data_IF_065471537921
#
_entry.id   IF_065471537921
#
_cell.length_a   1.000
_cell.length_b   1.000
_cell.length_c   1.000
_cell.angle_alpha   90.00
_cell.angle_beta   90.00
_cell.angle_gamma   90.00
#
_symmetry.space_group_name_H-M   'P 1'
#
loop_
_entity.id
_entity.type
_entity.pdbx_description
1 polymer ?
#
# COMPACT_ATOMS: atom_id res chain seq x y z
N UNK A 1 -2.70 -26.92 42.87
CA UNK A 1 -3.50 -26.72 41.80
C UNK A 1 -2.93 -26.87 40.94
N UNK A 2 -3.39 -27.46 39.66
CA UNK A 2 -3.30 -27.70 38.32
C UNK A 2 -4.30 -26.33 37.78
N UNK A 3 -3.36 -25.70 37.27
CA UNK A 3 -4.51 -24.84 36.24
C UNK A 3 -4.08 -25.12 34.52
N UNK A 4 -5.22 -25.44 34.04
CA UNK A 4 -4.96 -25.67 32.36
C UNK A 4 -5.63 -24.96 31.51
N UNK A 5 -4.72 -24.44 30.56
CA UNK A 5 -5.75 -23.43 29.28
C UNK A 5 -6.16 -24.23 28.17
N UNK A 6 -7.11 -24.21 28.11
CA UNK A 6 -7.96 -25.02 27.28
C UNK A 6 -8.15 -24.23 25.44
N UNK A 7 -8.08 -23.18 25.58
CA UNK A 7 -8.21 -22.43 23.86
C UNK A 7 -7.16 -21.11 24.37
N UNK A 8 -6.26 -20.75 23.28
CA UNK A 8 -5.43 -19.84 23.17
C UNK A 8 -6.00 -19.06 21.93
N UNK A 9 -6.10 -17.72 21.51
CA UNK A 9 -6.26 -16.78 20.31
C UNK A 9 -5.07 -15.84 20.69
N UNK A 10 -4.23 -15.89 19.54
CA UNK A 10 -2.52 -15.18 19.51
C UNK A 10 -3.43 -13.95 18.56
N UNK A 11 -2.84 -12.98 19.09
CA UNK A 11 -2.58 -11.96 18.22
C UNK A 11 -1.24 -11.39 17.54
N UNK A 12 -0.54 -11.40 16.42
CA UNK A 12 0.54 -10.61 16.16
C UNK A 12 0.69 -9.55 15.02
N UNK A 13 1.64 -8.70 15.37
CA UNK A 13 1.87 -7.59 14.41
C UNK A 13 3.38 -8.34 13.99
N UNK A 14 3.59 -8.32 12.87
CA UNK A 14 5.25 -8.61 11.76
C UNK A 14 5.73 -6.98 11.71
N UNK A 15 7.28 -7.10 11.98
CA UNK A 15 8.20 -5.90 11.61
C UNK A 15 9.21 -6.99 10.70
N UNK A 16 9.73 -6.10 9.90
CA UNK A 16 10.61 -6.34 8.81
C UNK A 16 11.68 -6.40 9.27
N UNK A 17 13.19 -7.41 9.80
CA UNK A 17 14.35 -7.33 10.36
C UNK A 17 15.30 -6.57 10.11
N UNK A 18 15.02 -5.14 9.38
CA UNK A 18 15.93 -3.94 9.07
C UNK A 18 17.09 -4.32 9.83
N UNK A 19 18.52 -4.43 9.51
CA UNK A 19 19.44 -3.78 10.08
C UNK A 19 19.48 -2.52 10.19
N UNK A 20 19.95 -2.30 11.37
CA UNK A 20 19.99 -0.79 11.86
C UNK A 20 20.95 -0.30 10.82
N UNK A 21 20.64 0.61 9.81
CA UNK A 21 21.83 1.65 9.36
C UNK A 21 22.59 2.17 10.09
N UNK A 22 24.10 1.97 9.58
CA UNK A 22 25.56 2.10 9.74
C UNK A 22 25.38 3.33 10.71
N UNK A 23 24.42 4.40 10.70
CA UNK A 23 24.44 5.15 11.61
C UNK A 23 23.95 4.96 13.27
N UNK A 24 22.88 3.98 13.41
CA UNK A 24 22.50 3.60 14.53
C UNK A 24 23.36 2.18 15.34
N UNK A 25 23.80 1.50 14.43
CA UNK A 25 25.08 0.39 14.89
C UNK A 25 25.74 0.76 15.02
N UNK A 26 26.46 2.05 15.16
CA UNK A 26 27.90 2.59 16.17
C UNK A 26 28.08 2.96 17.15
N UNK A 27 27.35 2.10 18.09
CA UNK A 27 27.01 2.67 19.65
C UNK A 27 27.19 1.34 20.19
N UNK A 28 27.04 0.02 19.94
CA UNK A 28 27.08 -0.83 21.06
C UNK A 28 27.65 -2.19 20.47
N UNK A 29 28.42 -2.24 19.30
CA UNK A 29 29.39 -3.94 19.34
C UNK A 29 30.76 -3.36 19.26
N UNK A 30 31.27 -3.00 20.33
CA UNK A 30 32.92 -3.69 20.30
C UNK A 30 33.00 -4.68 20.97
N UNK A 31 32.72 -5.79 20.49
CA UNK A 31 33.94 -7.60 21.03
C UNK A 31 34.02 -8.14 19.77
N UNK A 32 34.98 -8.44 19.99
CA UNK A 32 36.29 -8.56 19.15
C UNK A 32 35.98 -10.17 18.78
N UNK A 33 35.62 -10.45 17.68
CA UNK A 33 36.07 -12.14 17.03
C UNK A 33 37.27 -12.01 15.84
N UNK A 34 38.63 -12.14 16.04
CA UNK A 34 39.50 -12.53 15.04
C UNK A 34 39.44 -13.67 14.47
N UNK A 35 40.11 -13.64 13.42
CA UNK A 35 40.34 -14.97 11.94
C UNK A 35 39.51 -15.09 11.07
N UNK A 36 40.13 -14.92 9.81
CA UNK A 36 39.76 -15.66 8.45
C UNK A 36 39.53 -14.82 7.43
N UNK A 37 40.16 -14.56 6.48
CA UNK A 37 39.63 -14.12 4.93
C UNK A 37 38.94 -15.32 4.01
N UNK A 38 37.87 -15.07 3.74
CA UNK A 38 37.57 -15.89 2.30
C UNK A 38 36.11 -15.64 1.95
N UNK A 39 36.05 -14.89 0.92
CA UNK A 39 34.63 -15.02 0.18
C UNK A 39 33.47 -13.65 0.62
N UNK A 40 33.65 -12.34 0.04
CA UNK A 40 32.32 -11.63 -0.09
C UNK A 40 32.32 -11.76 -1.50
N UNK A 41 31.30 -13.01 -1.41
CA UNK A 41 30.11 -13.29 -2.57
C UNK A 41 29.16 -11.84 -2.18
N UNK A 42 29.08 -10.56 -2.80
CA UNK A 42 28.03 -9.61 -2.49
C UNK A 42 27.59 -10.43 -4.65
N UNK A 43 26.26 -11.17 -3.54
CA UNK A 43 24.82 -11.17 -4.39
C UNK A 43 24.39 -9.69 -3.78
N UNK A 44 24.61 -9.22 -5.18
CA UNK A 44 23.34 -7.67 -5.47
C UNK A 44 22.51 -8.07 -5.42
N UNK A 45 21.60 -8.71 -4.95
CA UNK A 45 20.06 -8.75 -4.86
C UNK A 45 19.64 -7.57 -5.42
N UNK A 46 19.18 -7.37 -6.91
CA UNK A 46 18.37 -6.42 -7.53
C UNK A 46 16.42 -6.32 -7.33
N UNK A 47 17.17 -6.63 -5.63
CA UNK A 47 15.56 -6.51 -5.34
C UNK A 47 14.51 -4.91 -4.89
N UNK A 48 15.73 -4.07 -4.97
CA UNK A 48 14.98 -2.54 -4.53
C UNK A 48 13.82 -2.13 -5.65
N UNK A 49 13.66 -2.74 -7.37
CA UNK A 49 12.97 -2.46 -7.74
C UNK A 49 11.29 -2.71 -7.83
N UNK A 50 10.91 -3.61 -7.08
CA UNK A 50 9.50 -3.78 -6.77
C UNK A 50 8.87 -2.49 -5.71
N UNK A 51 9.64 -2.16 -5.17
CA UNK A 51 8.86 -0.56 -4.38
C UNK A 51 8.90 0.69 -4.80
N UNK A 52 8.58 0.57 -6.13
CA UNK A 52 8.95 1.48 -7.25
C UNK A 52 7.17 1.94 -7.90
N UNK A 53 6.81 3.42 -7.42
CA UNK A 53 5.33 3.66 -8.14
C UNK A 53 5.55 3.40 -10.05
N UNK A 54 4.61 3.14 -10.51
CA UNK A 54 4.41 2.18 -11.96
C UNK A 54 4.05 4.03 -12.54
N UNK A 55 3.96 5.16 -12.11
CA UNK A 55 3.95 5.91 -12.95
C UNK A 55 4.83 7.43 -12.90
N UNK A 56 5.65 7.39 -11.75
CA UNK A 56 7.09 8.04 -11.69
C UNK A 56 8.29 7.27 -11.42
N UNK A 57 8.48 6.01 -10.98
CA UNK A 57 9.40 5.31 -10.63
C UNK A 57 9.96 5.81 -9.79
N UNK A 58 9.84 6.41 -8.60
CA UNK A 58 10.13 6.55 -7.36
C UNK A 58 9.91 5.99 -6.40
N UNK A 59 10.39 5.50 -5.59
CA UNK A 59 10.10 5.10 -4.36
C UNK A 59 8.98 5.37 -3.42
N UNK A 60 8.53 4.55 -2.67
CA UNK A 60 7.17 4.77 -2.08
C UNK A 60 7.08 5.01 -0.38
N UNK A 61 6.92 6.53 -0.46
CA UNK A 61 7.11 7.16 0.65
C UNK A 61 5.22 7.25 0.97
N UNK A 62 4.48 6.64 0.71
CA UNK A 62 2.96 6.79 0.80
C UNK A 62 2.00 6.07 -0.06
N UNK A 63 1.40 4.45 0.25
CA UNK A 63 0.65 4.56 -0.74
C UNK A 63 -1.13 4.16 -1.03
N UNK A 64 -1.48 4.55 -2.24
CA UNK A 64 -2.95 3.96 -2.05
C UNK A 64 -3.42 2.69 -2.55
N UNK A 65 -3.90 2.18 -2.13
CA UNK A 65 -4.61 0.86 -3.21
C UNK A 65 -6.04 0.82 -3.80
N UNK A 66 -5.95 0.17 -5.01
CA UNK A 66 -6.88 0.14 -5.88
C UNK A 66 -7.77 -0.82 -5.10
N UNK A 67 -9.05 -1.60 -5.54
CA UNK A 67 -9.70 -2.65 -5.42
C UNK A 67 -8.91 -3.50 -6.90
N UNK A 68 -8.42 -2.79 -7.85
CA UNK A 68 -7.44 -3.82 -8.26
C UNK A 68 -6.23 -4.24 -8.20
N UNK A 69 -6.05 -3.93 -6.94
CA UNK A 69 -4.78 -4.56 -6.14
C UNK A 69 -3.41 -3.43 -7.42
N UNK A 70 -3.49 -2.63 -7.56
CA UNK A 70 -2.56 -1.95 -8.07
C UNK A 70 -2.19 -0.55 -7.21
N UNK A 71 -1.31 0.25 -7.00
CA UNK A 71 -0.71 0.55 -6.21
C UNK A 71 -0.07 1.96 -6.80
N UNK A 72 -0.05 3.53 -6.25
CA UNK A 72 0.29 4.16 -6.97
C UNK A 72 0.77 5.55 -5.49
N UNK A 73 1.63 6.50 -5.90
CA UNK A 73 1.42 7.64 -5.52
C UNK A 73 0.01 8.39 -5.04
N UNK A 74 0.15 8.55 -4.55
CA UNK A 74 -1.19 10.23 -3.99
C UNK A 74 -1.10 11.00 -5.09
N UNK A 75 0.14 11.52 -5.84
CA UNK A 75 0.38 12.73 -6.57
C UNK A 75 0.07 12.35 -8.14
N UNK A 76 0.65 11.03 -8.09
CA UNK A 76 0.71 10.40 -9.57
C UNK A 76 -0.67 10.22 -10.22
N UNK A 77 -1.50 9.37 -8.86
CA UNK A 77 -2.91 9.01 -8.80
C UNK A 77 -3.92 9.87 -9.26
N UNK A 78 -3.87 11.23 -8.35
CA UNK A 78 -4.59 12.28 -8.54
C UNK A 78 -4.44 13.00 -9.52
N UNK A 79 -2.87 13.48 -9.90
CA UNK A 79 -2.64 14.00 -11.62
C UNK A 79 -3.36 13.25 -12.69
N UNK A 80 -3.06 11.96 -12.65
CA UNK A 80 -3.96 10.90 -13.77
C UNK A 80 -5.42 10.82 -13.45
N UNK A 81 -6.17 10.96 -12.52
CA UNK A 81 -7.45 10.90 -12.39
C UNK A 81 -8.35 12.47 -12.75
N UNK A 82 -7.64 13.46 -12.81
CA UNK A 82 -7.70 14.93 -12.84
C UNK A 82 -7.61 14.84 -14.36
N UNK A 83 -7.17 14.00 -15.37
CA UNK A 83 -6.69 14.01 -16.87
C UNK A 83 -8.24 13.20 -17.24
N UNK A 84 -8.81 14.49 -18.29
CA UNK A 84 -9.92 14.23 -18.78
C UNK A 84 -10.19 12.09 -19.45
N UNK A 85 -9.18 12.28 -20.31
CA UNK A 85 -8.80 10.96 -20.75
C UNK A 85 -8.58 9.69 -19.93
N UNK A 86 -8.38 10.09 -19.11
CA UNK A 86 -8.66 8.82 -17.35
C UNK A 86 -10.02 8.49 -17.26
N UNK A 87 -10.42 9.32 -17.57
CA UNK A 87 -12.33 8.71 -17.49
C UNK A 87 -12.21 8.35 -15.70
N UNK A 88 -11.39 8.43 -15.15
CA UNK A 88 -11.33 7.51 -13.62
C UNK A 88 -11.16 6.51 -13.48
N UNK A 89 -10.68 5.96 -14.75
CA UNK A 89 -10.06 4.56 -14.75
C UNK A 89 -8.24 4.22 -14.07
N UNK A 90 -8.09 3.14 -13.78
CA UNK A 90 -6.69 2.84 -13.21
C UNK A 90 -5.74 3.28 -14.50
N UNK A 91 -4.72 3.38 -14.36
CA UNK A 91 -3.52 3.28 -14.86
C UNK A 91 -2.96 1.81 -15.80
N UNK A 92 -3.03 1.43 -15.25
CA UNK A 92 -2.73 -0.06 -15.67
C UNK A 92 -4.05 -0.89 -15.86
N UNK A 93 -4.71 -1.10 -15.76
CA UNK A 93 -5.75 -1.83 -16.01
C UNK A 93 -6.71 -1.50 -17.03
N UNK A 94 -7.13 -0.12 -16.87
CA UNK A 94 -8.46 0.50 -17.57
C UNK A 94 -9.56 0.25 -16.29
N UNK A 95 -10.01 -0.06 -14.91
CA UNK A 95 -11.13 -0.50 -14.37
C UNK A 95 -11.33 0.94 -13.53
N UNK A 96 -12.45 1.34 -13.42
CA UNK A 96 -13.09 2.34 -12.70
C UNK A 96 -12.52 2.22 -11.11
N UNK A 97 -11.45 3.61 -10.71
CA UNK A 97 -10.28 3.68 -10.07
C UNK A 97 -11.27 3.78 -8.64
N UNK A 98 -11.44 2.89 -7.29
CA UNK A 98 -11.58 3.01 -6.02
C UNK A 98 -10.87 2.37 -5.29
N UNK A 99 -10.39 3.68 -4.79
CA UNK A 99 -9.65 3.49 -3.24
C UNK A 99 -10.08 2.35 -1.87
N UNK A 100 -9.27 1.29 -1.91
CA UNK A 100 -9.24 0.44 -0.80
C UNK A 100 -9.47 0.57 0.40
N UNK A 101 -10.12 0.28 1.26
CA UNK A 101 -10.62 1.45 2.41
C UNK A 101 -11.60 2.07 3.31
N UNK A 102 -12.17 2.69 1.69
CA UNK A 102 -13.58 3.10 2.24
C UNK A 102 -15.07 2.61 1.57
N UNK A 103 -16.13 2.09 2.07
CA UNK A 103 -17.09 2.12 1.62
C UNK A 103 -17.65 2.29 0.46
N UNK A 104 -17.96 1.78 -0.12
CA UNK A 104 -18.25 1.94 -2.10
C UNK A 104 -20.30 2.11 -2.14
N UNK A 105 -20.28 2.56 -0.78
CA UNK A 105 -21.68 3.17 -0.63
C UNK A 105 -22.06 4.50 -0.40
N UNK A 106 -22.32 5.24 -1.27
CA UNK A 106 -22.68 6.76 -1.34
C UNK A 106 -22.66 6.91 -3.07
N UNK A 107 -23.30 5.99 -4.23
CA UNK A 107 -22.89 6.59 -5.36
C UNK A 107 -23.95 5.77 -5.97
N UNK A 108 -25.77 5.68 -5.39
CA UNK A 108 -27.00 5.52 -6.16
C UNK A 108 -27.81 6.21 -6.04
N UNK A 109 -27.94 7.80 -6.18
CA UNK A 109 -29.11 8.60 -5.85
C UNK A 109 -29.67 8.34 -7.21
N UNK A 110 -30.76 7.46 -7.28
CA UNK A 110 -31.58 7.19 -8.15
C UNK A 110 -32.44 8.23 -7.99
N UNK A 111 -32.83 9.59 -9.08
CA UNK A 111 -34.31 10.28 -9.15
C UNK A 111 -35.22 9.95 -9.13
N UNK A 112 -35.96 9.94 -7.95
CA UNK A 112 -37.48 10.14 -8.19
C UNK A 112 -37.93 11.01 -8.58
N UNK A 113 -38.34 11.22 -10.22
CA UNK A 113 -39.14 11.75 -10.48
C UNK A 113 -40.55 11.85 -9.88
N UNK A 114 -41.28 12.29 -9.62
CA UNK A 114 -42.11 12.87 -8.90
C UNK A 114 -43.13 13.65 -10.16
N UNK A 115 -44.37 13.32 -10.86
CA UNK A 115 -45.09 13.98 -11.17
C UNK A 115 -45.56 15.08 -11.07
N UNK A 116 -45.36 15.82 -10.89
CA UNK A 116 -46.35 16.97 -10.65
C UNK A 116 -47.22 17.09 -11.48
N UNK A 117 -48.31 16.67 -10.86
CA UNK A 117 -50.06 17.13 -11.29
C UNK A 117 -50.24 18.34 -11.38
N UNK A 118 -50.47 18.91 -12.13
CA UNK A 118 -51.32 20.58 -13.05
C UNK A 118 -52.55 20.16 -12.66
N UNK A 119 -53.52 20.33 -12.02
CA UNK A 119 -55.17 20.27 -12.09
C UNK A 119 -55.22 21.54 -12.56
N UNK A 120 -56.25 20.98 -14.16
CA UNK A 120 -56.38 21.88 -15.07
C UNK A 120 -58.20 22.60 -13.86
N UNK A 121 -58.17 23.99 -14.77
CA UNK A 121 -59.07 24.99 -14.39
C UNK A 121 -60.35 24.55 -15.36
#
# INVERSE_FOLDING_TARGET
MKVTINHYHAVATWKWNLKPSTAAAALDQQQSHDDDVGEQEEEEDDDDDDDVCGICRVAFDGCFWGECTHVFHLHCLTKWLATESSKGQCPMDRRQWVTAGLPASAARTTPVAVPLRIPAR
#
